data_IF_507126547342
#
_entry.id   IF_507126547342
#
_cell.length_a   1.000
_cell.length_b   1.000
_cell.length_c   1.000
_cell.angle_alpha   90.00
_cell.angle_beta   90.00
_cell.angle_gamma   90.00
#
_symmetry.space_group_name_H-M   'P 1'
#
loop_
_entity.id
_entity.type
_entity.pdbx_description
1 polymer ?
#
# COMPACT_ATOMS: atom_id res chain seq x y z
N UNK A 1 -2.64 -15.13 9.47
CA UNK A 1 -3.87 -14.58 10.10
C UNK A 1 -5.01 -16.23 10.20
N UNK A 2 -5.43 -15.97 11.35
CA UNK A 2 -6.72 -17.01 11.67
C UNK A 2 -7.53 -17.06 11.73
N UNK A 3 -8.68 -17.58 11.38
CA UNK A 3 -10.39 -16.85 10.87
C UNK A 3 -11.38 -18.04 11.10
N UNK A 4 -12.32 -18.12 12.03
CA UNK A 4 -13.18 -19.11 12.05
C UNK A 4 -14.36 -18.75 11.47
N UNK A 5 -15.13 -19.43 10.85
CA UNK A 5 -16.44 -19.45 9.73
C UNK A 5 -17.54 -19.47 10.41
N UNK A 6 -18.72 -18.89 10.30
CA UNK A 6 -19.88 -18.83 10.73
C UNK A 6 -20.73 -17.80 9.48
N UNK A 7 -21.85 -18.28 9.65
CA UNK A 7 -23.10 -17.56 8.34
C UNK A 7 -23.50 -16.48 8.52
N UNK A 8 -22.63 -15.06 7.68
CA UNK A 8 -23.08 -14.37 7.39
C UNK A 8 -22.03 -13.75 5.87
N UNK A 9 -22.26 -14.07 4.95
CA UNK A 9 -21.01 -13.76 4.07
C UNK A 9 -21.31 -12.69 3.48
N UNK A 10 -22.12 -11.55 3.73
CA UNK A 10 -21.89 -10.71 2.43
C UNK A 10 -21.96 -9.15 3.18
N UNK A 11 -21.36 -8.77 4.20
CA UNK A 11 -21.56 -6.88 5.01
C UNK A 11 -20.27 -6.67 5.07
N UNK A 12 -18.99 -7.89 5.79
CA UNK A 12 -18.35 -6.83 6.81
C UNK A 12 -17.35 -6.55 6.06
N UNK A 13 -17.43 -5.86 4.88
CA UNK A 13 -15.91 -5.26 4.60
C UNK A 13 -15.93 -4.18 4.40
N UNK A 14 -16.67 -2.97 4.93
CA UNK A 14 -16.37 -1.78 4.95
C UNK A 14 -15.58 -1.47 6.11
N UNK A 15 -15.95 -2.56 7.08
CA UNK A 15 -15.14 -2.22 8.67
C UNK A 15 -13.38 -2.34 8.48
N UNK A 16 -12.95 -2.95 7.41
CA UNK A 16 -11.41 -2.71 7.63
C UNK A 16 -10.57 -2.01 7.69
N UNK A 17 -11.29 -0.93 7.42
CA UNK A 17 -10.30 0.56 7.77
C UNK A 17 -10.71 1.25 9.29
N UNK A 18 -11.60 1.16 10.10
CA UNK A 18 -11.84 1.06 11.12
C UNK A 18 -11.62 -0.08 12.27
N UNK A 19 -11.35 -1.42 12.04
CA UNK A 19 -11.07 -2.43 12.98
C UNK A 19 -9.33 -2.66 13.87
N UNK A 20 -9.22 -1.13 13.68
CA UNK A 20 -7.89 -0.82 14.36
C UNK A 20 -8.09 -0.25 16.03
N UNK A 21 -9.65 -0.13 16.16
CA UNK A 21 -10.63 0.98 17.10
C UNK A 21 -11.37 0.28 18.27
N UNK A 22 -11.62 -1.39 17.78
CA UNK A 22 -12.55 -1.99 19.28
C UNK A 22 -11.34 -3.20 19.37
N UNK A 23 -10.40 -3.80 19.31
CA UNK A 23 -9.78 -4.87 20.14
C UNK A 23 -9.54 -3.68 21.72
N UNK A 24 -10.14 -4.03 22.44
CA UNK A 24 -9.87 -3.89 24.15
C UNK A 24 -11.40 -3.98 25.04
N UNK A 25 -11.72 -4.89 26.01
CA UNK A 25 -12.43 -4.96 27.25
C UNK A 25 -11.52 -3.86 28.19
N UNK A 26 -11.36 -2.82 27.61
CA UNK A 26 -11.43 -1.59 28.88
C UNK A 26 -11.37 -0.14 27.66
N UNK A 27 -11.94 0.83 28.22
CA UNK A 27 -12.45 1.88 27.58
C UNK A 27 -11.11 2.66 27.43
N UNK A 28 -11.22 2.95 25.95
CA UNK A 28 -9.86 3.00 24.98
C UNK A 28 -9.87 4.43 24.24
N UNK A 29 -9.32 5.62 24.75
CA UNK A 29 -9.70 7.05 24.21
C UNK A 29 -8.76 6.74 23.06
N UNK A 30 -8.38 7.27 21.96
CA UNK A 30 -7.36 7.92 20.98
C UNK A 30 -7.53 9.09 20.68
N UNK A 31 -6.59 9.58 20.86
CA UNK A 31 -6.35 11.63 20.83
C UNK A 31 -5.32 11.84 19.36
N UNK A 32 -5.59 12.80 19.15
CA UNK A 32 -4.31 13.10 18.22
C UNK A 32 -4.57 14.60 18.16
N UNK A 33 -3.09 15.14 19.03
CA UNK A 33 -2.35 16.32 19.19
C UNK A 33 -2.03 17.19 18.13
N UNK A 34 -2.27 18.27 18.13
CA UNK A 34 -1.51 19.38 17.05
C UNK A 34 -0.94 20.38 17.70
N UNK A 35 0.42 20.95 17.67
CA UNK A 35 0.84 21.58 18.05
C UNK A 35 0.79 23.26 17.51
N UNK A 36 0.45 23.89 18.77
CA UNK A 36 0.25 25.31 18.09
C UNK A 36 0.61 26.33 19.72
N UNK A 37 1.66 27.08 19.46
CA UNK A 37 2.02 27.98 20.22
C UNK A 37 0.79 28.93 20.40
N UNK A 38 1.49 29.69 22.17
CA UNK A 38 1.25 30.21 23.20
C UNK A 38 1.03 31.67 22.83
N UNK A 39 0.26 32.20 23.33
CA UNK A 39 -0.49 33.79 24.10
C UNK A 39 -1.84 33.53 24.76
N UNK A 40 -2.01 33.64 26.15
CA UNK A 40 -1.96 34.95 26.62
C UNK A 40 -2.82 36.30 27.33
N UNK A 41 -3.77 36.69 27.56
CA UNK A 41 -4.29 37.11 28.85
C UNK A 41 -5.96 36.28 29.32
N UNK A 42 -6.34 36.37 30.41
CA UNK A 42 -6.37 36.40 31.93
C UNK A 42 -6.79 36.79 32.71
N UNK A 43 -7.41 36.46 33.69
CA UNK A 43 -8.41 36.69 35.09
C UNK A 43 -9.74 35.96 34.57
N UNK A 44 -10.43 35.62 35.98
CA UNK A 44 -10.21 35.46 37.20
C UNK A 44 -10.91 34.51 37.93
N UNK A 45 -9.98 33.83 39.03
CA UNK A 45 -10.88 32.91 40.00
C UNK A 45 -11.38 31.36 40.14
N UNK A 46 -10.56 30.15 40.19
CA UNK A 46 -10.95 29.36 40.99
C UNK A 46 -11.78 28.40 39.96
N UNK A 47 -10.62 27.51 39.36
CA UNK A 47 -10.76 26.50 38.59
C UNK A 47 -9.16 26.05 38.35
N UNK A 48 -8.09 26.41 39.12
CA UNK A 48 -6.78 25.92 38.92
C UNK A 48 -6.71 24.59 39.53
N UNK A 49 -7.01 23.80 40.32
CA UNK A 49 -6.85 22.15 41.19
C UNK A 49 -6.73 21.24 40.06
N UNK A 50 -7.69 21.36 38.95
CA UNK A 50 -7.94 20.49 37.78
C UNK A 50 -7.49 21.19 36.51
N UNK A 51 -6.78 21.53 36.03
CA UNK A 51 -6.29 21.93 34.98
C UNK A 51 -5.35 20.84 34.25
N UNK A 52 -4.43 20.27 35.39
CA UNK A 52 -3.48 19.62 35.08
C UNK A 52 -3.30 18.48 35.14
N UNK A 53 -4.57 17.70 35.78
CA UNK A 53 -4.73 16.20 36.69
C UNK A 53 -4.48 15.05 35.72
N UNK A 54 -5.29 14.96 34.04
CA UNK A 54 -4.89 14.07 33.21
C UNK A 54 -4.28 14.05 32.15
N UNK A 55 -3.26 14.68 31.93
CA UNK A 55 -2.31 14.81 31.28
C UNK A 55 -1.02 14.42 30.99
N UNK A 56 -0.89 13.10 32.22
CA UNK A 56 0.18 11.88 32.43
C UNK A 56 -0.04 11.19 33.31
N UNK A 57 -1.46 10.89 34.23
CA UNK A 57 -1.49 10.24 35.54
C UNK A 57 -2.50 8.80 34.82
N UNK A 58 -3.18 9.01 33.42
CA UNK A 58 -3.94 7.99 33.12
C UNK A 58 -3.83 7.20 31.88
N UNK A 59 -2.41 7.32 31.52
CA UNK A 59 -1.88 7.19 30.09
C UNK A 59 -1.55 5.61 30.33
N UNK A 60 -2.13 4.34 29.66
CA UNK A 60 -2.04 2.93 30.38
C UNK A 60 -0.90 3.11 29.14
N UNK A 61 -1.01 3.01 27.67
CA UNK A 61 0.09 2.86 26.79
C UNK A 61 0.22 4.19 25.71
N UNK A 62 1.50 4.33 25.64
CA UNK A 62 1.55 4.90 23.80
C UNK A 62 2.72 4.44 22.76
N UNK A 63 1.98 4.58 21.57
CA UNK A 63 2.80 4.26 20.78
C UNK A 63 2.59 5.57 19.25
N UNK A 64 4.09 5.14 18.66
CA UNK A 64 4.07 7.05 17.39
C UNK A 64 3.67 5.79 16.26
N UNK A 65 2.80 6.41 14.74
CA UNK A 65 2.60 5.85 14.02
C UNK A 65 4.11 6.15 12.95
N UNK A 66 4.24 5.45 11.92
CA UNK A 66 5.44 6.13 11.13
C UNK A 66 5.34 7.32 10.54
N UNK A 67 4.88 7.92 10.63
CA UNK A 67 4.01 9.46 10.02
C UNK A 67 4.13 10.11 11.30
N UNK A 68 4.59 10.31 12.43
CA UNK A 68 4.71 10.77 13.56
C UNK A 68 3.83 11.16 14.27
N UNK A 69 2.12 10.30 13.83
CA UNK A 69 1.04 10.89 15.12
C UNK A 69 1.38 9.85 16.30
N UNK A 70 1.42 10.59 17.42
CA UNK A 70 1.20 9.89 18.46
C UNK A 70 -0.27 9.00 18.83
N UNK A 71 -0.40 7.73 19.03
CA UNK A 71 -1.55 7.35 19.68
C UNK A 71 -0.87 7.02 21.24
N UNK A 72 -2.27 7.51 22.12
CA UNK A 72 -2.23 7.00 23.36
C UNK A 72 -3.53 6.27 23.77
N UNK A 73 -3.35 5.32 24.94
CA UNK A 73 -4.39 4.79 25.76
C UNK A 73 -4.45 4.87 26.92
N UNK A 74 -5.69 5.72 27.39
CA UNK A 74 -6.21 6.47 28.54
C UNK A 74 -6.96 5.60 29.16
N UNK A 75 -7.08 5.65 30.31
CA UNK A 75 -8.11 5.59 31.08
C UNK A 75 -8.90 6.38 31.96
N UNK A 76 -10.07 6.27 31.89
CA UNK A 76 -10.42 7.54 32.07
C UNK A 76 -12.51 7.38 31.58
N UNK A 77 -12.94 8.64 31.77
CA UNK A 77 -14.63 8.66 31.37
C UNK A 77 -14.43 10.02 30.09
N UNK A 78 -14.35 9.58 28.96
CA UNK A 78 -15.37 10.54 27.90
C UNK A 78 -15.15 11.47 28.03
N UNK A 79 -16.77 11.82 29.15
CA UNK A 79 -16.95 12.79 29.25
C UNK A 79 -16.53 14.11 29.91
N UNK A 80 -15.31 13.77 30.20
CA UNK A 80 -14.73 14.73 30.68
C UNK A 80 -13.05 15.23 30.17
N UNK A 81 -13.12 14.50 28.83
CA UNK A 81 -11.78 14.90 27.89
C UNK A 81 -11.97 15.57 27.31
N UNK A 82 -10.80 16.70 27.03
CA UNK A 82 -10.92 17.44 26.05
C UNK A 82 -9.70 17.24 24.75
N UNK A 83 -10.83 17.19 23.29
CA UNK A 83 -10.40 16.71 22.36
C UNK A 83 -11.53 17.63 21.17
N UNK A 84 -10.38 17.55 19.97
CA UNK A 84 -11.06 18.13 18.75
C UNK A 84 -12.60 17.49 18.22
N UNK A 85 -12.41 16.17 18.22
CA UNK A 85 -13.77 15.50 17.76
C UNK A 85 -13.32 14.43 18.83
N UNK A 86 -14.56 13.53 19.62
CA UNK A 86 -15.18 12.37 20.35
C UNK A 86 -15.65 11.80 19.42
N UNK A 87 -15.58 10.31 19.70
CA UNK A 87 -16.35 8.90 18.65
C UNK A 87 -17.60 8.21 19.44
N UNK A 88 -18.60 8.19 18.97
CA UNK A 88 -19.57 7.43 19.97
C UNK A 88 -19.78 6.43 18.70
N UNK A 89 -20.76 5.40 19.88
CA UNK A 89 -20.97 4.14 19.25
C UNK A 89 -22.71 4.59 19.09
N UNK A 90 -23.67 4.16 18.12
CA UNK A 90 -24.67 4.07 17.76
C UNK A 90 -25.38 3.34 17.39
N UNK A 91 -26.44 2.55 17.42
CA UNK A 91 -27.58 1.30 17.11
C UNK A 91 -27.97 2.14 15.46
N UNK A 92 -28.55 1.16 14.89
CA UNK A 92 -28.74 1.65 13.16
C UNK A 92 -29.90 2.69 13.33
N UNK A 93 -30.58 2.33 14.02
CA UNK A 93 -32.08 4.02 14.92
C UNK A 93 -31.37 5.18 15.05
N UNK A 94 -29.91 5.53 14.77
CA UNK A 94 -29.65 6.24 15.71
C UNK A 94 -29.75 6.68 17.29
N UNK A 95 -30.51 6.25 18.10
CA UNK A 95 -31.06 6.54 19.17
C UNK A 95 -29.71 6.87 20.08
N UNK A 96 -29.74 7.48 21.06
CA UNK A 96 -28.44 7.94 21.82
C UNK A 96 -29.15 7.28 23.18
N UNK A 97 -27.97 7.09 24.16
CA UNK A 97 -28.39 6.35 25.35
C UNK A 97 -28.90 4.75 25.32
N UNK A 98 -29.04 4.02 24.01
CA UNK A 98 -28.99 2.56 24.07
C UNK A 98 -27.62 2.00 25.13
N UNK A 99 -26.76 2.59 25.43
CA UNK A 99 -25.53 1.55 26.14
C UNK A 99 -24.56 2.99 26.98
N UNK A 100 -24.12 2.22 27.50
CA UNK A 100 -23.01 3.09 28.23
C UNK A 100 -22.67 4.19 28.26
N UNK A 101 -21.72 4.35 27.09
CA UNK A 101 -20.57 5.59 26.30
C UNK A 101 -22.09 6.44 26.13
N UNK A 102 -22.83 6.47 24.83
CA UNK A 102 -24.00 6.69 24.43
C UNK A 102 -25.13 7.64 24.95
N UNK A 103 -24.65 6.90 26.60
CA UNK A 103 -26.19 7.56 27.79
C UNK A 103 -24.96 8.80 28.44
N UNK A 104 -23.55 8.09 28.88
CA UNK A 104 -22.94 9.18 29.54
C UNK A 104 -22.86 10.62 28.51
N UNK A 105 -22.59 10.72 27.09
CA UNK A 105 -22.12 11.64 26.80
C UNK A 105 -23.61 12.36 26.21
N UNK A 106 -24.71 11.09 26.02
CA UNK A 106 -25.84 12.09 25.48
C UNK A 106 -26.62 12.94 27.52
N UNK A 107 -26.00 12.68 28.32
CA UNK A 107 -26.42 13.30 29.38
C UNK A 107 -25.56 14.21 29.91
N UNK A 108 -24.09 14.41 29.23
CA UNK A 108 -23.12 15.25 29.56
C UNK A 108 -23.53 16.69 28.35
N UNK A 109 -23.93 16.08 27.20
CA UNK A 109 -23.96 16.87 26.09
C UNK A 109 -25.40 17.32 25.93
N UNK A 110 -26.30 17.58 26.22
CA UNK A 110 -27.78 17.75 26.14
C UNK A 110 -28.67 16.90 25.42
N UNK A 111 -30.28 17.31 25.55
CA UNK A 111 -31.05 16.59 24.50
C UNK A 111 -30.77 17.41 22.94
N UNK A 112 -30.04 18.45 22.58
CA UNK A 112 -29.14 18.85 21.21
C UNK A 112 -28.77 17.64 20.66
N UNK A 113 -27.90 16.82 21.24
CA UNK A 113 -26.79 15.78 20.78
C UNK A 113 -27.94 15.04 19.79
N UNK A 114 -29.16 14.37 20.25
CA UNK A 114 -29.82 13.70 19.48
C UNK A 114 -31.02 14.12 18.38
N UNK A 115 -30.93 15.25 18.56
CA UNK A 115 -31.84 16.18 17.83
C UNK A 115 -30.58 16.87 16.56
N UNK A 116 -29.80 17.08 16.60
CA UNK A 116 -28.28 17.20 16.13
C UNK A 116 -28.15 15.44 14.89
N UNK A 117 -28.60 14.96 15.28
CA UNK A 117 -28.47 13.72 15.29
C UNK A 117 -29.26 13.16 14.13
N UNK A 118 -30.82 13.29 14.66
CA UNK A 118 -31.56 13.26 13.56
C UNK A 118 -32.25 14.41 12.77
N UNK A 119 -31.35 15.72 12.80
CA UNK A 119 -31.55 16.61 11.52
C UNK A 119 -30.30 15.83 10.39
N UNK A 120 -28.93 15.27 10.82
CA UNK A 120 -28.40 14.78 9.45
C UNK A 120 -28.96 13.05 8.86
N UNK A 121 -30.43 12.96 9.45
CA UNK A 121 -30.79 11.49 8.50
C UNK A 121 -31.21 11.96 7.13
N UNK A 122 -31.23 13.57 6.97
CA UNK A 122 -31.80 13.85 5.26
C UNK A 122 -31.23 13.43 4.55
N UNK A 123 -31.41 11.97 3.55
CA UNK A 123 -30.78 12.12 2.38
C UNK A 123 -29.64 10.74 2.61
N UNK A 124 -29.16 10.35 3.55
CA UNK A 124 -28.44 8.83 3.76
C UNK A 124 -29.01 7.75 4.00
N UNK A 125 -28.49 6.61 3.40
CA UNK A 125 -28.64 5.24 3.96
C UNK A 125 -28.06 4.93 5.43
N UNK A 126 -29.79 4.39 6.35
CA UNK A 126 -28.71 3.28 7.46
C UNK A 126 -28.12 2.51 7.49
N UNK A 127 -26.87 2.65 7.55
CA UNK A 127 -26.24 0.63 7.46
C UNK A 127 -25.18 0.67 8.66
N UNK A 128 -24.61 -0.03 8.77
CA UNK A 128 -23.51 -0.77 9.57
C UNK A 128 -22.24 0.24 8.65
N UNK A 129 -21.31 0.72 9.46
CA UNK A 129 -20.31 1.43 9.10
C UNK A 129 -20.35 2.79 8.65
N UNK A 130 -21.59 3.23 8.42
CA UNK A 130 -22.53 4.62 8.14
C UNK A 130 -21.87 5.28 9.62
N UNK A 131 -21.66 6.79 8.95
CA UNK A 131 -20.63 7.75 10.16
C UNK A 131 -21.40 9.12 10.32
N UNK A 132 -21.84 9.89 10.93
CA UNK A 132 -23.24 10.88 11.22
C UNK A 132 -21.81 11.71 11.65
N UNK A 133 -22.26 13.05 11.93
CA UNK A 133 -21.36 14.09 12.67
C UNK A 133 -22.27 15.70 13.16
N UNK A 134 -22.18 15.48 14.55
CA UNK A 134 -22.68 16.74 15.31
C UNK A 134 -22.28 17.13 15.83
N UNK A 135 -22.55 18.58 16.28
CA UNK A 135 -21.74 19.49 17.43
C UNK A 135 -21.49 19.01 18.32
N UNK A 136 -19.90 19.50 19.19
CA UNK A 136 -19.91 19.27 20.79
C UNK A 136 -21.10 19.32 21.26
N UNK A 137 -22.07 20.11 21.63
CA UNK A 137 -22.82 20.57 22.15
C UNK A 137 -22.48 21.11 23.46
N UNK A 138 -22.61 20.93 24.40
CA UNK A 138 -22.37 20.76 25.70
C UNK A 138 -21.16 20.04 26.54
N UNK A 139 -20.04 18.96 25.47
CA UNK A 139 -18.66 18.21 25.96
C UNK A 139 -17.99 19.13 25.46
N UNK A 140 -16.44 18.35 25.76
CA UNK A 140 -15.42 19.45 25.80
C UNK A 140 -14.92 19.04 24.14
N UNK A 141 -15.44 19.04 23.08
CA UNK A 141 -14.98 18.98 22.05
C UNK A 141 -16.02 19.89 20.87
N UNK A 142 -15.69 19.59 19.69
CA UNK A 142 -15.91 20.57 18.49
C UNK A 142 -17.06 20.09 17.77
N UNK A 143 -16.78 18.63 17.65
CA UNK A 143 -17.22 18.10 16.85
C UNK A 143 -17.96 16.22 17.50
N UNK A 144 -18.95 15.60 17.72
CA UNK A 144 -19.32 14.35 17.39
C UNK A 144 -19.50 13.28 16.79
N UNK A 145 -18.25 12.33 16.19
CA UNK A 145 -18.88 11.24 15.29
C UNK A 145 -19.62 10.67 15.61
N UNK A 146 -20.62 9.78 15.28
CA UNK A 146 -21.84 8.98 15.69
C UNK A 146 -21.54 7.80 14.51
N UNK A 147 -20.90 6.61 14.81
CA UNK A 147 -21.00 5.35 13.80
C UNK A 147 -21.53 4.51 14.34
N UNK A 148 -22.14 4.24 13.72
CA UNK A 148 -22.97 2.74 13.16
C UNK A 148 -22.16 1.20 13.31
N UNK A 149 -22.42 0.80 14.63
CA UNK A 149 -21.62 -0.34 14.73
C UNK A 149 -22.59 -1.30 14.69
N UNK A 150 -22.21 -2.66 13.76
CA UNK A 150 -22.79 -4.18 14.63
C UNK A 150 -22.67 -4.24 16.00
N UNK A 151 -24.39 -4.62 16.44
CA UNK A 151 -24.50 -5.54 17.64
C UNK A 151 -23.12 -6.53 18.13
N UNK A 152 -23.12 -6.46 18.96
CA UNK A 152 -22.35 -6.95 19.87
C UNK A 152 -22.77 -8.28 20.54
N UNK A 153 -22.62 -9.56 19.22
CA UNK A 153 -23.26 -10.84 19.25
C UNK A 153 -22.65 -11.91 20.41
N UNK A 154 -22.25 -11.59 21.46
CA UNK A 154 -21.92 -12.45 22.70
C UNK A 154 -20.24 -13.03 22.61
N UNK A 155 -19.48 -12.34 20.89
CA UNK A 155 -18.29 -13.60 20.75
C UNK A 155 -19.08 -14.26 19.92
N UNK A 156 -20.40 -14.67 19.19
CA UNK A 156 -20.47 -15.55 17.90
C UNK A 156 -19.78 -15.02 16.83
N UNK A 157 -19.26 -13.43 16.33
CA UNK A 157 -18.50 -13.02 15.62
C UNK A 157 -17.25 -13.25 15.44
N UNK A 158 -16.42 -13.63 14.48
CA UNK A 158 -15.07 -14.23 14.26
C UNK A 158 -14.22 -13.31 14.74
N UNK A 159 -13.78 -13.64 15.99
CA UNK A 159 -12.09 -12.83 16.46
C UNK A 159 -10.88 -13.79 15.30
N UNK A 160 -10.31 -12.73 14.41
CA UNK A 160 -9.56 -12.69 13.88
C UNK A 160 -8.34 -13.22 14.93
N UNK A 161 -7.08 -13.66 14.84
CA UNK A 161 -5.94 -13.59 15.19
C UNK A 161 -4.79 -13.47 14.34
N UNK A 162 -4.48 -12.17 14.63
CA UNK A 162 -2.96 -11.70 14.00
C UNK A 162 -1.63 -13.04 14.44
N UNK A 163 -1.41 -13.44 13.81
CA UNK A 163 -0.27 -14.46 14.40
C UNK A 163 1.10 -14.10 13.92
N UNK A 164 2.28 -13.94 14.04
CA UNK A 164 3.21 -13.66 13.18
C UNK A 164 3.87 -15.39 13.55
N UNK A 165 4.30 -15.86 12.26
CA UNK A 165 4.84 -17.07 12.23
C UNK A 165 4.96 -17.63 10.84
N UNK A 166 5.33 -18.76 10.89
CA UNK A 166 5.80 -19.67 9.40
C UNK A 166 4.21 -20.20 9.30
N UNK A 167 4.05 -20.20 7.89
CA UNK A 167 2.26 -21.33 7.73
C UNK A 167 2.60 -22.35 7.45
N UNK A 168 3.51 -22.76 7.19
CA UNK A 168 3.82 -24.64 6.81
C UNK A 168 3.77 -24.70 8.66
N UNK A 169 4.10 -24.39 9.55
CA UNK A 169 3.63 -24.93 10.93
C UNK A 169 2.74 -24.93 11.10
N UNK A 170 1.39 -23.86 10.99
CA UNK A 170 -0.26 -23.36 11.45
C UNK A 170 -1.12 -24.60 11.40
N UNK A 171 -1.44 -24.56 12.50
CA UNK A 171 -2.49 -25.49 12.71
C UNK A 171 -3.72 -25.50 12.53
N UNK A 172 -4.73 -25.24 11.26
CA UNK A 172 -5.78 -24.84 11.08
C UNK A 172 -6.21 -25.92 10.58
N UNK A 173 -7.93 -25.95 10.40
CA UNK A 173 -8.51 -26.97 8.99
C UNK A 173 -8.28 -26.53 7.35
N UNK A 174 -7.76 -25.65 7.40
CA UNK A 174 -7.50 -25.22 5.98
C UNK A 174 -5.97 -23.94 6.36
N UNK A 175 -5.71 -24.42 4.94
CA UNK A 175 -3.69 -23.45 4.64
C UNK A 175 -4.49 -22.62 3.46
N UNK A 176 -4.09 -21.49 3.24
CA UNK A 176 -4.36 -20.84 2.16
C UNK A 176 -3.01 -20.82 1.40
N UNK A 177 -3.00 -20.82 -0.18
CA UNK A 177 -1.51 -20.89 -1.16
C UNK A 177 -2.20 -19.90 -1.62
N UNK A 178 -0.93 -18.82 -1.96
CA UNK A 178 -1.23 -17.15 -2.70
C UNK A 178 -0.61 -18.12 -4.25
N UNK A 179 -0.91 -18.15 -5.73
CA UNK A 179 -0.05 -18.77 -6.35
C UNK A 179 -0.48 -18.03 -7.79
N UNK A 180 -0.15 -17.94 -8.81
CA UNK A 180 -0.21 -18.02 -10.11
C UNK A 180 -1.33 -18.64 -10.70
N UNK A 181 -1.97 -18.29 -12.56
CA UNK A 181 -2.47 -19.20 -12.84
C UNK A 181 -2.75 -20.32 -13.18
N UNK A 182 -1.34 -20.51 -13.03
CA UNK A 182 -0.92 -22.22 -13.47
C UNK A 182 -0.27 -22.70 -12.28
N UNK A 183 -1.03 -22.35 -11.00
CA UNK A 183 -1.18 -23.39 -9.87
C UNK A 183 0.19 -23.73 -9.47
N UNK A 184 1.69 -23.50 -10.12
CA UNK A 184 2.82 -23.93 -9.76
C UNK A 184 3.77 -22.76 -9.57
N UNK A 185 3.12 -21.84 -9.32
CA UNK A 185 3.92 -20.83 -8.23
C UNK A 185 4.98 -21.81 -7.40
N UNK A 186 6.52 -22.12 -7.66
CA UNK A 186 7.55 -21.88 -6.61
C UNK A 186 8.68 -20.99 -6.35
N UNK A 187 7.91 -19.85 -6.18
CA UNK A 187 8.28 -18.59 -5.48
C UNK A 187 7.85 -18.74 -4.35
N UNK A 188 8.20 -17.31 -3.77
CA UNK A 188 7.44 -16.62 -1.92
C UNK A 188 6.98 -17.70 -0.66
N UNK A 189 6.03 -17.32 -0.46
CA UNK A 189 5.27 -18.38 0.73
C UNK A 189 4.67 -19.47 -0.49
N UNK A 190 4.27 -19.66 -1.94
CA UNK A 190 3.83 -20.10 -2.32
C UNK A 190 4.78 -21.83 -2.15
N UNK A 191 6.30 -21.44 -2.80
CA UNK A 191 7.59 -22.66 -2.33
C UNK A 191 7.07 -22.95 -0.99
N UNK A 192 7.02 -22.07 -0.03
CA UNK A 192 7.57 -22.93 1.39
C UNK A 192 6.10 -23.71 1.34
N UNK A 193 5.26 -23.22 1.21
CA UNK A 193 3.86 -24.55 1.53
C UNK A 193 3.82 -25.72 0.31
N UNK A 194 4.27 -25.48 -0.84
CA UNK A 194 4.63 -26.60 -1.59
C UNK A 194 5.19 -27.76 -1.34
N UNK A 195 6.73 -27.06 -0.66
CA UNK A 195 7.53 -28.30 -0.27
C UNK A 195 7.33 -28.62 0.83
N UNK A 196 7.14 -27.82 2.23
CA UNK A 196 6.17 -28.14 3.25
C UNK A 196 5.00 -29.29 3.28
N UNK A 197 4.13 -29.42 2.14
CA UNK A 197 3.18 -30.13 1.89
C UNK A 197 2.97 -31.33 0.86
N UNK A 198 4.44 -31.32 0.31
CA UNK A 198 5.44 -32.55 -0.49
C UNK A 198 4.43 -32.77 -1.95
N UNK A 199 5.41 -33.30 -2.61
CA UNK A 199 4.97 -34.05 -4.27
C UNK A 199 3.70 -33.93 -4.29
N UNK A 200 3.43 -35.24 -4.14
CA UNK A 200 1.72 -35.26 -3.97
C UNK A 200 0.55 -33.92 -4.27
N UNK A 201 0.55 -33.11 -3.54
CA UNK A 201 0.17 -31.66 -3.43
C UNK A 201 0.36 -30.97 -4.86
N UNK A 202 1.81 -30.87 -5.03
CA UNK A 202 2.45 -30.09 -6.39
C UNK A 202 1.36 -31.01 -7.91
N UNK A 203 1.60 -32.57 -7.82
CA UNK A 203 0.91 -33.31 -8.35
C UNK A 203 -0.45 -32.82 -8.70
N UNK A 204 -1.27 -33.04 -7.66
CA UNK A 204 -2.75 -32.63 -7.60
C UNK A 204 -2.91 -31.18 -8.04
N UNK A 205 -2.11 -30.20 -7.68
CA UNK A 205 -2.14 -28.48 -8.56
C UNK A 205 -1.90 -28.92 -9.76
N UNK A 206 -1.14 -29.86 -10.51
CA UNK A 206 -0.91 -29.89 -12.10
C UNK A 206 -2.16 -30.68 -12.80
N UNK A 207 -2.81 -31.54 -11.85
CA UNK A 207 -3.98 -31.92 -12.39
C UNK A 207 -5.05 -31.33 -12.38
N UNK A 208 -5.49 -30.41 -11.44
CA UNK A 208 -6.52 -29.61 -11.54
C UNK A 208 -6.52 -28.46 -11.90
N UNK A 209 -5.04 -27.93 -12.49
CA UNK A 209 -4.58 -26.64 -13.45
C UNK A 209 -5.29 -26.87 -14.62
N UNK A 210 -5.47 -28.17 -15.09
CA UNK A 210 -5.47 -28.65 -16.66
C UNK A 210 -7.11 -28.72 -16.88
N UNK A 211 -8.08 -28.53 -15.43
CA UNK A 211 -9.27 -28.91 -15.35
C UNK A 211 -10.52 -27.43 -15.57
N UNK A 212 -11.45 -27.87 -15.83
CA UNK A 212 -12.49 -26.36 -15.47
C UNK A 212 -12.27 -26.18 -14.13
N UNK A 213 -11.55 -24.88 -13.77
CA UNK A 213 -11.97 -24.67 -11.88
C UNK A 213 -12.64 -23.14 -11.96
N UNK A 214 -12.03 -22.57 -10.83
CA UNK A 214 -12.99 -21.18 -10.22
C UNK A 214 -11.26 -20.46 -10.36
N UNK A 215 -11.49 -18.98 -9.66
CA UNK A 215 -10.73 -18.92 -9.32
C UNK A 215 -9.81 -18.65 -8.36
N UNK A 216 -9.72 -20.74 -7.96
CA UNK A 216 -9.25 -20.87 -7.04
C UNK A 216 -8.88 -22.58 -7.56
N UNK A 217 -8.06 -23.53 -6.89
CA UNK A 217 -8.09 -24.84 -6.72
C UNK A 217 -8.23 -25.32 -4.99
N UNK A 218 -8.79 -26.58 -5.14
CA UNK A 218 -8.53 -27.55 -4.01
C UNK A 218 -7.36 -28.54 -3.88
N UNK A 219 -6.43 -28.34 -2.91
CA UNK A 219 -5.82 -30.17 -2.36
C UNK A 219 -5.96 -30.45 -1.61
N UNK A 220 -5.51 -31.66 -0.95
CA UNK A 220 -5.19 -32.33 0.26
C UNK A 220 -3.96 -31.54 0.64
N UNK A 221 -4.13 -31.65 2.17
CA UNK A 221 -3.10 -30.65 3.13
C UNK A 221 -1.46 -31.45 3.04
N UNK A 222 -1.86 -32.70 2.35
CA UNK A 222 -0.15 -33.05 2.67
C UNK A 222 0.52 -33.37 3.75
N UNK A 223 1.80 -32.86 4.31
CA UNK A 223 2.48 -32.68 5.48
C UNK A 223 2.27 -31.84 6.03
N UNK A 224 1.47 -30.95 5.88
CA UNK A 224 1.10 -29.67 6.53
C UNK A 224 -0.36 -30.03 7.60
N UNK A 225 -0.09 -29.36 8.70
CA UNK A 225 -0.96 -29.82 9.74
C UNK A 225 -2.18 -29.29 9.32
N UNK A 226 -3.28 -29.39 8.14
CA UNK A 226 -4.33 -28.68 7.43
C UNK A 226 -4.99 -30.00 7.09
N UNK A 227 -6.65 -29.92 6.51
CA UNK A 227 -7.02 -30.71 6.20
C UNK A 227 -6.97 -30.89 4.71
N UNK A 228 -6.85 -29.41 3.76
CA UNK A 228 -6.86 -28.93 3.02
C UNK A 228 -5.67 -27.73 2.61
N UNK A 229 -5.48 -27.46 1.35
CA UNK A 229 -4.83 -26.64 1.06
C UNK A 229 -6.26 -25.94 -0.10
N UNK A 230 -6.00 -24.70 -0.28
CA UNK A 230 -6.92 -23.68 -0.97
C UNK A 230 -5.73 -22.84 -1.66
N UNK A 231 -5.32 -22.92 -2.81
CA UNK A 231 -4.56 -22.22 -3.80
C UNK A 231 -5.51 -21.60 -4.67
N UNK A 232 -4.97 -19.62 -4.41
CA UNK A 232 -5.93 -18.76 -4.59
C UNK A 232 -4.49 -17.87 -5.99
N UNK A 233 -5.57 -17.52 -6.57
CA UNK A 233 -4.84 -16.33 -7.49
C UNK A 233 -4.31 -15.15 -6.44
N UNK A 234 -3.18 -14.76 -6.44
CA UNK A 234 -1.95 -13.43 -5.53
C UNK A 234 -2.40 -12.42 -6.47
N UNK A 235 -3.68 -12.28 -7.01
CA UNK A 235 -4.10 -11.30 -8.06
C UNK A 235 -4.90 -10.47 -7.20
N UNK A 236 -5.70 -9.37 -8.21
CA UNK A 236 -5.96 -7.88 -7.69
C UNK A 236 -6.72 -7.45 -6.48
N UNK A 237 -7.66 -8.50 -5.85
CA UNK A 237 -9.00 -8.08 -5.45
C UNK A 237 -8.88 -8.96 -4.30
N UNK A 238 -7.60 -8.84 -2.85
CA UNK A 238 -7.68 -9.61 -1.87
C UNK A 238 -9.01 -9.91 -1.11
N UNK A 239 -9.96 -8.65 -0.95
CA UNK A 239 -11.03 -8.93 -0.71
C UNK A 239 -11.94 -10.26 -1.11
N UNK A 240 -12.14 -10.10 -2.37
CA UNK A 240 -12.70 -11.17 -3.42
C UNK A 240 -12.16 -12.18 -3.09
N UNK A 241 -11.13 -12.64 -3.01
CA UNK A 241 -10.20 -13.93 -2.55
C UNK A 241 -10.52 -14.51 -1.57
N UNK A 242 -10.22 -13.80 -0.01
CA UNK A 242 -10.80 -13.66 1.22
C UNK A 242 -12.17 -14.16 1.46
N UNK A 243 -12.99 -13.26 0.59
CA UNK A 243 -14.37 -14.14 0.82
C UNK A 243 -14.41 -15.15 0.34
N UNK A 244 -14.11 -15.14 -1.06
CA UNK A 244 -14.36 -16.49 -1.67
C UNK A 244 -14.26 -17.95 -1.08
N UNK A 245 -12.32 -17.81 -0.14
CA UNK A 245 -12.19 -18.75 0.93
C UNK A 245 -12.76 -18.79 1.69
N UNK A 246 -13.42 -17.88 2.67
CA UNK A 246 -13.95 -17.79 3.57
C UNK A 246 -15.34 -18.77 3.59
N UNK A 247 -15.95 -18.47 2.15
CA UNK A 247 -17.61 -19.14 1.81
C UNK A 247 -17.56 -20.51 1.61
N UNK A 248 -16.37 -21.18 0.85
CA UNK A 248 -16.11 -22.20 0.75
C UNK A 248 -15.56 -23.06 2.45
N UNK A 249 -14.68 -22.14 2.78
CA UNK A 249 -14.55 -22.63 4.19
C UNK A 249 -16.14 -23.45 5.33
N UNK A 250 -16.50 -22.24 5.16
CA UNK A 250 -18.14 -22.07 5.56
C UNK A 250 -18.75 -23.34 5.11
N UNK A 251 -18.83 -23.32 3.61
CA UNK A 251 -19.72 -24.16 2.64
C UNK A 251 -19.35 -25.93 2.75
N UNK A 252 -18.02 -26.16 3.58
CA UNK A 252 -17.07 -27.54 4.10
C UNK A 252 -17.06 -27.83 5.17
N UNK A 253 -17.53 -26.47 6.41
CA UNK A 253 -18.02 -26.98 7.42
C UNK A 253 -16.37 -26.82 7.80
N UNK A 254 -15.33 -26.54 7.84
CA UNK A 254 -14.15 -26.12 8.51
C UNK A 254 -14.29 -24.76 9.40
N UNK A 255 -13.84 -24.89 10.56
CA UNK A 255 -13.69 -24.29 12.05
C UNK A 255 -12.60 -23.49 12.20
N UNK A 256 -11.56 -23.25 11.34
CA UNK A 256 -10.03 -22.66 11.16
C UNK A 256 -9.84 -22.37 9.72
N UNK A 257 -8.91 -21.40 9.21
CA UNK A 257 -8.74 -20.86 7.64
C UNK A 257 -7.28 -20.24 8.28
N UNK A 258 -5.90 -20.59 7.79
CA UNK A 258 -5.24 -19.67 7.98
C UNK A 258 -4.43 -19.25 6.63
N UNK A 259 -4.74 -17.78 6.70
CA UNK A 259 -4.11 -16.68 5.24
C UNK A 259 -2.85 -16.67 5.37
N UNK A 260 -1.72 -16.37 4.45
CA UNK A 260 -0.64 -15.96 4.39
C UNK A 260 -1.07 -14.14 4.00
N UNK A 261 0.13 -13.46 3.68
CA UNK A 261 0.01 -11.93 3.18
C UNK A 261 -0.14 -11.90 1.88
N UNK A 262 -1.59 -12.62 1.07
CA UNK A 262 -1.71 -12.49 -0.13
C UNK A 262 -1.74 -11.09 -1.05
N UNK A 263 -1.12 -11.30 -1.95
CA UNK A 263 -0.44 -10.18 -3.09
C UNK A 263 1.03 -9.65 -2.25
N UNK A 264 1.77 -9.91 -1.41
CA UNK A 264 3.05 -9.53 -1.20
C UNK A 264 4.00 -9.93 -2.08
N UNK A 265 3.81 -10.81 -2.81
CA UNK A 265 4.68 -11.76 -3.43
C UNK A 265 5.30 -11.91 -4.85
N UNK A 266 4.47 -10.12 -5.41
CA UNK A 266 4.87 -9.75 -6.62
C UNK A 266 6.29 -9.19 -7.14
N UNK A 267 7.42 -10.07 -6.80
CA UNK A 267 8.81 -9.72 -7.07
C UNK A 267 9.34 -10.37 -8.10
N UNK A 268 10.25 -9.89 -8.71
CA UNK A 268 10.42 -10.60 -9.91
C UNK A 268 11.45 -11.42 -9.53
N UNK A 269 11.50 -12.74 -10.37
CA UNK A 269 12.07 -14.17 -9.71
C UNK A 269 13.45 -14.02 -9.99
N UNK A 270 14.10 -13.21 -11.01
CA UNK A 270 15.38 -13.12 -10.97
C UNK A 270 16.05 -12.74 -9.76
N UNK A 271 15.49 -12.01 -8.74
CA UNK A 271 15.71 -10.99 -7.31
C UNK A 271 16.45 -12.48 -6.74
N UNK A 272 17.54 -11.82 -6.45
CA UNK A 272 18.73 -12.64 -5.20
C UNK A 272 17.73 -12.89 -3.87
N UNK A 273 17.63 -13.45 -2.93
CA UNK A 273 17.07 -13.16 -1.42
C UNK A 273 17.98 -11.59 -0.91
N UNK A 274 16.74 -10.91 -0.55
CA UNK A 274 17.18 -9.79 0.37
C UNK A 274 17.41 -9.84 2.01
N UNK A 275 17.71 -10.75 2.14
CA UNK A 275 17.84 -11.54 3.85
C UNK A 275 16.51 -10.81 4.33
N UNK A 276 15.64 -10.22 4.29
CA UNK A 276 14.34 -9.83 5.37
C UNK A 276 14.61 -8.48 4.71
N UNK A 277 15.45 -7.97 4.09
CA UNK A 277 15.36 -6.48 3.54
C UNK A 277 14.21 -5.97 2.59
N UNK A 278 14.36 -4.41 2.83
CA UNK A 278 13.14 -4.18 2.16
C UNK A 278 14.12 -3.45 0.63
N UNK A 279 15.52 -3.25 0.56
CA UNK A 279 16.03 -2.70 -0.18
C UNK A 279 17.35 -3.26 -0.07
N UNK A 280 18.03 -3.28 -1.30
CA UNK A 280 19.39 -3.80 -1.51
C UNK A 280 19.98 -3.27 -2.96
N UNK A 281 21.06 -3.74 -2.94
CA UNK A 281 21.58 -3.12 -4.26
C UNK A 281 22.66 -4.42 -4.65
N UNK A 282 22.72 -5.34 -5.75
CA UNK A 282 23.26 -6.32 -6.38
C UNK A 282 23.95 -6.88 -7.30
N UNK A 283 25.73 -6.48 -7.00
CA UNK A 283 26.42 -6.15 -8.18
C UNK A 283 26.36 -7.74 -9.20
N UNK A 284 26.36 -7.51 -10.60
CA UNK A 284 25.94 -8.61 -11.34
C UNK A 284 27.34 -9.16 -11.63
N UNK A 285 27.15 -10.14 -11.91
CA UNK A 285 28.66 -10.54 -12.35
C UNK A 285 29.15 -10.94 -13.99
N UNK A 286 30.34 -10.41 -14.45
CA UNK A 286 30.35 -10.47 -16.27
C UNK A 286 30.24 -12.23 -16.25
N UNK A 287 29.75 -12.37 -17.51
CA UNK A 287 29.33 -13.74 -18.29
C UNK A 287 28.12 -13.97 -17.55
N UNK A 288 27.05 -13.81 -16.89
CA UNK A 288 25.77 -14.07 -16.08
C UNK A 288 24.98 -13.12 -17.60
N UNK A 289 24.10 -13.87 -18.38
CA UNK A 289 23.18 -13.38 -18.93
C UNK A 289 22.33 -12.46 -18.71
N UNK A 290 21.83 -12.27 -17.26
CA UNK A 290 21.70 -10.78 -17.31
C UNK A 290 22.56 -9.45 -17.36
N UNK A 291 23.65 -9.55 -17.12
CA UNK A 291 24.63 -8.97 -16.86
C UNK A 291 24.85 -8.18 -18.71
N UNK A 292 24.97 -9.50 -19.23
CA UNK A 292 25.54 -9.39 -20.85
C UNK A 292 24.41 -8.79 -21.08
N UNK A 293 23.09 -9.26 -20.92
CA UNK A 293 22.10 -8.51 -21.63
C UNK A 293 22.15 -6.73 -21.43
N UNK A 294 22.06 -6.32 -20.45
CA UNK A 294 21.94 -4.82 -20.18
C UNK A 294 23.59 -4.01 -20.62
N UNK A 295 24.52 -4.88 -20.35
CA UNK A 295 26.15 -4.72 -20.87
C UNK A 295 25.56 -4.12 -22.70
N UNK A 296 25.47 -4.91 -23.30
CA UNK A 296 25.78 -5.22 -24.81
C UNK A 296 24.20 -4.34 -25.26
N UNK A 297 23.47 -4.02 -24.79
CA UNK A 297 22.14 -3.03 -24.93
C UNK A 297 23.17 -1.64 -24.61
N UNK A 298 23.77 -1.44 -23.25
CA UNK A 298 24.70 -0.14 -23.11
C UNK A 298 25.10 -0.15 -24.26
N UNK A 299 26.62 -0.75 -24.66
CA UNK A 299 27.47 -1.28 -25.73
C UNK A 299 26.55 -0.53 -27.36
N UNK A 300 25.26 -0.92 -27.37
CA UNK A 300 24.97 -0.64 -28.66
C UNK A 300 25.29 1.27 -29.60
N UNK A 301 24.64 1.97 -28.30
CA UNK A 301 25.17 3.81 -28.50
C UNK A 301 26.43 3.92 -27.48
N UNK A 302 26.99 2.98 -26.90
CA UNK A 302 28.32 3.62 -25.86
C UNK A 302 29.76 2.91 -26.02
N UNK A 303 29.97 2.19 -27.36
CA UNK A 303 31.45 1.35 -27.96
C UNK A 303 32.24 2.36 -26.82
N UNK A 304 32.44 3.26 -26.78
CA UNK A 304 33.66 4.06 -26.59
C UNK A 304 34.02 3.91 -24.96
N UNK A 305 33.00 3.30 -24.36
CA UNK A 305 32.96 3.33 -22.59
C UNK A 305 33.28 2.18 -22.24
N UNK A 306 34.13 2.06 -21.18
CA UNK A 306 34.52 0.99 -20.11
C UNK A 306 33.63 0.94 -18.85
N UNK A 307 32.36 -0.07 -19.05
CA UNK A 307 31.74 -0.49 -17.68
C UNK A 307 32.91 -0.73 -16.33
N UNK A 308 32.40 -0.73 -15.71
CA UNK A 308 33.15 -0.83 -14.39
C UNK A 308 32.52 -1.89 -13.43
N UNK A 309 31.27 -1.54 -13.39
CA UNK A 309 30.33 -2.62 -13.07
C UNK A 309 28.70 -2.21 -13.42
N UNK A 310 28.01 -3.37 -13.02
CA UNK A 310 26.20 -3.47 -13.62
C UNK A 310 26.01 -3.80 -12.05
N UNK A 311 25.04 -3.02 -11.29
CA UNK A 311 24.30 -3.71 -10.49
C UNK A 311 23.36 -3.20 -10.32
N UNK A 312 22.57 -4.45 -10.26
CA UNK A 312 20.92 -4.91 -10.07
C UNK A 312 20.24 -4.02 -9.19
N UNK A 313 19.33 -3.29 -8.98
CA UNK A 313 18.65 -2.50 -7.49
C UNK A 313 17.08 -3.57 -7.35
N UNK A 314 17.37 -4.08 -5.89
CA UNK A 314 15.94 -4.40 -5.66
C UNK A 314 15.74 -3.46 -4.69
N UNK A 315 14.49 -3.16 -4.94
CA UNK A 315 13.60 -2.25 -4.21
C UNK A 315 12.19 -2.67 -3.89
N UNK A 316 11.74 -3.06 -2.88
CA UNK A 316 10.22 -3.73 -2.86
C UNK A 316 9.02 -2.69 -3.29
N UNK A 317 9.47 -2.04 -2.57
CA UNK A 317 8.46 -0.49 -2.44
C UNK A 317 8.46 0.15 -3.81
N UNK A 318 9.62 0.67 -4.06
CA UNK A 318 9.56 1.09 -5.58
C UNK A 318 8.90 0.45 -6.54
N UNK A 319 9.38 -1.12 -6.49
CA UNK A 319 8.48 -1.80 -7.38
C UNK A 319 7.15 -2.44 -7.63
N UNK A 320 6.79 -2.74 -6.27
CA UNK A 320 5.04 -2.36 -6.32
C UNK A 320 4.29 -1.20 -6.25
N UNK A 321 5.11 0.07 -6.32
CA UNK A 321 4.36 1.17 -6.50
C UNK A 321 4.56 1.34 -8.21
N UNK A 322 5.59 1.02 -8.92
CA UNK A 322 5.10 0.90 -10.06
C UNK A 322 4.37 0.41 -10.76
N UNK A 323 4.68 -1.53 -9.95
CA UNK A 323 3.43 -2.39 -11.11
C UNK A 323 2.01 -1.67 -10.49
N UNK A 324 1.86 -1.26 -9.32
CA UNK A 324 0.50 -0.76 -9.38
C UNK A 324 0.15 0.33 -10.28
N UNK A 325 0.97 1.10 -10.81
CA UNK A 325 1.16 2.38 -11.35
C UNK A 325 0.64 1.39 -13.20
N UNK A 326 1.81 0.86 -13.28
CA UNK A 326 1.81 -0.46 -14.90
C UNK A 326 -0.03 -0.72 -15.20
N UNK A 327 -0.01 -1.45 -14.35
CA UNK A 327 -1.79 -2.46 -14.34
C UNK A 327 -2.67 -1.17 -14.34
N UNK A 328 -2.61 -0.32 -13.64
CA UNK A 328 -3.74 0.92 -13.44
C UNK A 328 -3.85 1.33 -15.44
N UNK A 329 -2.13 1.62 -16.09
CA UNK A 329 -2.05 2.07 -17.28
C UNK A 329 -2.69 0.84 -18.16
N UNK A 330 -2.38 -0.41 -17.99
CA UNK A 330 -2.47 -1.26 -18.86
C UNK A 330 -4.42 -1.16 -19.30
N UNK A 331 -4.59 -0.97 -17.51
CA UNK A 331 -6.09 -1.26 -17.84
C UNK A 331 -6.88 0.29 -18.45
N UNK A 332 -6.14 1.05 -18.07
CA UNK A 332 -6.53 3.05 -19.11
C UNK A 332 -6.48 2.53 -19.97
N UNK A 333 -5.59 2.37 -20.73
CA UNK A 333 -4.91 2.05 -22.23
C UNK A 333 -5.58 1.43 -23.10
N UNK A 334 -5.93 0.23 -22.42
CA UNK A 334 -6.82 -1.45 -23.13
C UNK A 334 -5.76 -1.89 -23.89
N UNK A 335 -4.24 -2.15 -23.25
CA UNK A 335 -2.99 -2.98 -23.97
C UNK A 335 -2.02 -2.99 -22.87
N UNK A 336 -1.05 -3.77 -23.35
CA UNK A 336 -0.11 -4.31 -22.11
C UNK A 336 1.71 -3.19 -22.21
N UNK A 337 1.16 -3.03 -23.54
CA UNK A 337 2.67 -2.22 -24.23
C UNK A 337 2.44 -0.86 -23.91
N UNK A 338 3.11 -0.65 -22.45
CA UNK A 338 2.97 1.06 -22.07
C UNK A 338 4.21 1.08 -21.57
N UNK A 339 5.59 -0.21 -21.60
CA UNK A 339 6.23 -0.16 -20.85
C UNK A 339 7.32 0.19 -21.68
N UNK A 340 8.42 1.44 -21.45
CA UNK A 340 9.74 1.34 -21.95
C UNK A 340 10.90 0.80 -21.35
N UNK A 341 11.94 0.33 -21.60
CA UNK A 341 13.31 0.10 -20.90
C UNK A 341 14.64 1.39 -21.62
N UNK A 342 14.97 2.58 -21.10
CA UNK A 342 15.27 3.68 -21.29
C UNK A 342 16.32 4.29 -20.46
N UNK A 343 17.19 5.53 -20.83
CA UNK A 343 18.21 5.25 -19.38
C UNK A 343 18.25 6.86 -19.27
N UNK A 344 19.02 7.06 -17.64
CA UNK A 344 18.84 8.23 -16.84
C UNK A 344 20.19 8.47 -16.71
N UNK A 345 21.26 9.27 -17.01
CA UNK A 345 22.31 10.31 -16.46
C UNK A 345 22.11 10.72 -15.39
N UNK A 346 22.66 10.74 -14.12
CA UNK A 346 22.96 11.23 -13.18
C UNK A 346 24.60 11.58 -12.22
N UNK A 347 24.55 12.43 -11.84
CA UNK A 347 25.60 12.71 -10.62
C UNK A 347 25.47 11.49 -9.33
N UNK A 348 27.35 11.41 -8.73
CA UNK A 348 27.30 10.42 -8.32
C UNK A 348 26.88 10.82 -6.76
N UNK A 349 26.49 12.32 -6.53
CA UNK A 349 25.63 12.38 -5.28
C UNK A 349 24.13 11.42 -5.25
N UNK A 350 23.31 11.88 -6.62
CA UNK A 350 22.25 11.73 -6.35
C UNK A 350 21.67 9.89 -6.14
N UNK A 351 22.83 8.82 -6.51
CA UNK A 351 22.55 7.47 -6.85
C UNK A 351 22.02 6.83 -5.47
N UNK A 352 22.85 7.36 -3.76
CA UNK A 352 21.76 7.08 -2.97
C UNK A 352 20.60 7.24 -2.79
N UNK A 353 20.06 8.73 -3.14
CA UNK A 353 18.82 9.23 -3.23
C UNK A 353 17.29 7.98 -4.28
N UNK A 354 18.02 7.98 -5.51
CA UNK A 354 17.35 7.35 -6.42
C UNK A 354 17.06 5.79 -6.12
N UNK A 355 18.53 5.37 -5.36
CA UNK A 355 18.15 3.98 -5.46
C UNK A 355 16.88 3.61 -4.10
N UNK A 356 16.46 4.48 -3.11
CA UNK A 356 16.07 4.32 -1.97
C UNK A 356 14.77 4.89 -2.85
N UNK A 357 14.60 5.88 -3.28
CA UNK A 357 13.37 7.10 -3.05
C UNK A 357 12.70 7.07 -4.75
N UNK A 358 13.39 6.05 -6.10
CA UNK A 358 13.39 6.37 -7.10
C UNK A 358 13.57 8.07 -7.56
N UNK A 359 13.14 8.27 -8.70
CA UNK A 359 13.11 9.50 -9.63
C UNK A 359 12.35 10.59 -8.59
N UNK A 360 11.98 11.70 -8.31
CA UNK A 360 11.45 12.65 -8.01
C UNK A 360 11.89 14.16 -8.79
N UNK A 361 10.58 14.47 -9.61
CA UNK A 361 10.33 15.49 -10.43
C UNK A 361 10.37 16.66 -10.14
N UNK A 362 10.30 16.99 -8.96
CA UNK A 362 11.15 18.27 -7.78
C UNK A 362 12.77 18.66 -8.14
N UNK A 363 13.06 17.64 -8.96
CA UNK A 363 14.82 18.00 -9.13
C UNK A 363 14.30 18.22 -10.71
N UNK A 364 13.45 17.98 -11.26
CA UNK A 364 13.30 18.25 -12.86
C UNK A 364 14.05 20.42 -12.80
N UNK A 365 14.50 19.99 -13.85
CA UNK A 365 15.43 21.62 -14.65
C UNK A 365 16.69 21.78 -14.56
N UNK A 366 17.09 21.30 -13.25
CA UNK A 366 18.91 21.07 -12.99
C UNK A 366 19.79 21.16 -14.77
N UNK A 367 19.07 20.44 -15.90
CA UNK A 367 19.48 20.41 -17.02
C UNK A 367 18.48 20.64 -17.78
N UNK A 368 17.75 21.89 -18.04
CA UNK A 368 16.75 22.44 -18.58
C UNK A 368 15.73 21.65 -18.64
N UNK A 369 14.27 21.81 -19.00
CA UNK A 369 13.31 21.58 -18.77
C UNK A 369 12.22 21.79 -20.34
N UNK A 370 12.68 21.74 -21.39
CA UNK A 370 12.34 21.90 -22.72
C UNK A 370 10.65 21.12 -23.21
N UNK A 371 10.84 20.32 -22.78
CA UNK A 371 9.42 19.37 -22.80
C UNK A 371 8.72 19.33 -22.17
N UNK A 372 9.26 19.84 -20.08
CA UNK A 372 8.13 19.80 -18.96
C UNK A 372 8.99 19.48 -18.20
N UNK A 373 8.17 20.23 -16.73
CA UNK A 373 8.91 19.88 -15.58
C UNK A 373 8.63 18.00 -14.86
N UNK A 374 9.08 16.95 -15.20
CA UNK A 374 9.30 16.19 -15.16
C UNK A 374 10.79 15.08 -15.18
N UNK A 375 10.90 14.23 -15.04
CA UNK A 375 12.03 13.47 -14.98
C UNK A 375 11.92 13.02 -16.56
N UNK A 376 13.66 12.99 -17.08
CA UNK A 376 13.72 12.70 -18.45
C UNK A 376 14.52 11.47 -18.52
N UNK A 377 14.36 10.95 -19.65
CA UNK A 377 14.69 9.30 -19.90
C UNK A 377 14.96 9.30 -21.22
N UNK A 378 16.27 8.85 -21.87
CA UNK A 378 16.77 8.71 -23.46
C UNK A 378 16.23 7.40 -23.55
N UNK A 379 16.07 7.36 -24.95
CA UNK A 379 16.16 6.23 -25.58
C UNK A 379 17.32 5.03 -25.99
N UNK A 380 18.51 6.31 -25.69
CA UNK A 380 19.92 5.76 -26.35
C UNK A 380 20.72 6.45 -25.04
N UNK A 381 21.46 5.03 -24.56
CA UNK A 381 22.51 5.26 -24.18
C UNK A 381 23.78 6.61 -23.93
N UNK A 382 24.15 6.80 -25.34
CA UNK A 382 24.61 7.72 -25.15
C UNK A 382 24.36 9.17 -24.97
N UNK A 383 23.03 9.59 -25.14
CA UNK A 383 22.52 10.83 -24.43
C UNK A 383 22.47 11.24 -22.97
N UNK A 384 22.23 9.91 -22.44
CA UNK A 384 22.33 9.59 -20.82
C UNK A 384 24.38 9.95 -20.57
N UNK A 385 25.19 9.35 -21.54
CA UNK A 385 26.46 9.55 -21.28
C UNK A 385 27.48 10.82 -21.37
N UNK A 386 26.65 11.58 -21.90
CA UNK A 386 27.15 13.17 -21.55
C UNK A 386 27.18 13.34 -20.75
N UNK A 387 28.28 14.16 -20.11
CA UNK A 387 28.87 15.12 -18.66
C UNK A 387 28.12 16.15 -18.30
N UNK A 388 27.00 16.39 -19.14
CA UNK A 388 25.40 17.24 -18.69
C UNK A 388 24.71 16.34 -17.42
N UNK A 389 24.35 15.23 -18.36
CA UNK A 389 23.71 14.22 -17.11
C UNK A 389 24.58 13.27 -16.42
N UNK A 390 25.28 12.28 -16.81
CA UNK A 390 26.19 11.36 -16.07
C UNK A 390 27.72 11.92 -15.84
N UNK A 391 27.70 13.64 -15.00
CA UNK A 391 28.78 14.07 -14.37
C UNK A 391 29.37 13.41 -14.27
N UNK A 392 30.84 13.25 -14.33
CA UNK A 392 31.74 12.49 -13.87
C UNK A 392 32.11 12.82 -12.41
N UNK A 393 32.79 11.86 -11.63
CA UNK A 393 32.83 11.86 -10.16
C UNK A 393 34.42 12.43 -10.14
N UNK A 394 34.92 12.43 -8.99
CA UNK A 394 36.68 12.58 -8.60
C UNK A 394 37.45 11.76 -9.07
N UNK A 395 36.91 10.37 -9.53
CA UNK A 395 37.76 9.14 -10.47
C UNK A 395 37.46 8.93 -11.55
N UNK A 396 37.08 9.81 -11.76
CA UNK A 396 36.69 10.02 -13.44
C UNK A 396 35.04 8.76 -13.61
N UNK A 397 34.36 8.53 -12.64
CA UNK A 397 33.52 7.80 -12.83
C UNK A 397 32.23 8.02 -13.07
N UNK A 398 31.35 7.61 -14.35
CA UNK A 398 29.74 8.49 -14.35
C UNK A 398 29.05 7.50 -14.46
N UNK A 399 27.55 7.60 -13.74
CA UNK A 399 26.36 6.58 -13.41
C UNK A 399 25.02 7.21 -14.75
N UNK A 400 24.63 5.92 -15.18
CA UNK A 400 23.45 6.04 -15.84
C UNK A 400 22.83 4.72 -14.84
N UNK A 401 21.54 5.20 -14.73
CA UNK A 401 20.08 3.87 -14.48
C UNK A 401 20.07 3.41 -16.16
N UNK A 402 19.70 2.32 -16.06
CA UNK A 402 18.59 1.24 -17.04
C UNK A 402 17.33 1.31 -16.39
N UNK A 403 16.15 2.14 -16.75
CA UNK A 403 15.24 2.36 -16.18
C UNK A 403 13.60 1.86 -17.33
N UNK A 404 12.82 1.03 -16.36
CA UNK A 404 11.31 0.70 -16.46
C UNK A 404 10.45 1.79 -16.65
N UNK A 405 10.32 1.93 -17.75
CA UNK A 405 9.93 3.81 -17.64
C UNK A 405 7.65 3.18 -18.42
N UNK A 406 7.23 3.94 -17.41
CA UNK A 406 5.02 3.64 -18.13
C UNK A 406 5.91 4.75 -19.18
N UNK A 407 5.75 4.32 -20.49
CA UNK A 407 5.10 5.64 -20.93
C UNK A 407 4.11 5.92 -22.01
N UNK A 408 3.18 4.83 -22.07
CA UNK A 408 1.94 4.66 -21.81
C UNK A 408 1.70 5.25 -23.65
N UNK A 409 0.30 6.20 -23.75
CA UNK A 409 -0.16 6.89 -24.34
C UNK A 409 0.78 8.23 -24.54
N UNK A 410 1.88 8.84 -24.99
CA UNK A 410 2.81 9.93 -25.23
C UNK A 410 2.44 11.00 -26.60
N UNK A 411 2.87 11.92 -26.24
CA UNK A 411 2.37 13.18 -26.98
C UNK A 411 3.68 14.41 -26.97
N UNK A 412 3.83 15.37 -27.92
CA UNK A 412 4.61 16.37 -27.72
C UNK A 412 4.65 17.00 -26.77
N UNK A 413 5.67 16.76 -25.92
CA UNK A 413 6.11 17.99 -24.85
C UNK A 413 6.81 19.19 -25.07
N UNK A 414 6.56 20.26 -24.18
CA UNK A 414 6.72 21.94 -24.37
C UNK A 414 7.07 22.55 -23.24
N UNK A 415 7.64 23.52 -22.91
CA UNK A 415 8.10 24.17 -21.92
C UNK A 415 7.30 24.56 -20.92
N UNK A 416 7.09 24.02 -19.62
CA UNK A 416 6.00 24.71 -18.81
C UNK A 416 5.43 24.02 -18.47
N UNK A 417 4.80 22.54 -19.33
CA UNK A 417 3.85 21.54 -18.79
C UNK A 417 4.92 21.50 -17.08
N UNK A 418 3.62 21.17 -16.44
CA UNK A 418 3.55 20.10 -14.70
C UNK A 418 2.67 19.26 -14.85
N UNK A 419 1.85 18.67 -15.58
CA UNK A 419 1.30 17.10 -15.90
C UNK A 419 1.83 17.16 -17.80
N UNK A 420 1.60 15.77 -18.20
CA UNK A 420 0.79 15.53 -19.46
C UNK A 420 -0.42 16.30 -19.95
N UNK A 421 -0.24 16.52 -21.39
CA UNK A 421 -1.64 17.62 -21.79
C UNK A 421 -3.05 16.39 -21.62
N UNK A 422 -4.32 17.07 -21.69
CA UNK A 422 -5.94 16.09 -21.85
C UNK A 422 -5.32 15.46 -23.56
N UNK A 423 -5.75 14.49 -23.46
CA UNK A 423 -5.99 13.63 -25.09
C UNK A 423 -7.19 14.22 -25.75
N UNK A 424 -8.30 14.86 -24.70
CA UNK A 424 -9.06 15.61 -25.03
C UNK A 424 -9.77 16.65 -24.75
N UNK A 425 -9.66 17.61 -25.06
CA UNK A 425 -9.88 19.39 -24.77
C UNK A 425 -11.25 19.54 -23.80
N UNK A 426 -12.06 18.56 -24.28
CA UNK A 426 -13.33 18.40 -23.73
C UNK A 426 -13.36 18.04 -22.30
N UNK A 427 -12.23 16.65 -22.42
CA UNK A 427 -12.27 16.16 -20.57
C UNK A 427 -10.73 16.50 -20.47
N UNK A 428 -10.37 17.26 -19.80
CA UNK A 428 -9.61 17.99 -19.26
C UNK A 428 -8.82 16.74 -18.21
N UNK A 429 -9.59 15.59 -17.50
CA UNK A 429 -8.60 14.69 -16.98
C UNK A 429 -8.87 13.69 -17.34
N UNK A 430 -8.64 13.13 -18.55
CA UNK A 430 -8.08 12.29 -19.78
C UNK A 430 -6.68 12.81 -19.81
N UNK A 431 -5.82 12.50 -19.44
CA UNK A 431 -4.41 12.83 -19.77
C UNK A 431 -3.87 11.61 -20.15
N UNK A 432 -2.57 11.98 -21.64
CA UNK A 432 -1.33 11.53 -21.65
C UNK A 432 -0.63 10.70 -20.73
N UNK A 433 0.18 9.83 -21.05
CA UNK A 433 0.57 9.40 -19.60
C UNK A 433 2.30 9.91 -19.63
N UNK A 434 2.62 10.18 -20.73
CA UNK A 434 4.19 10.56 -20.89
C UNK A 434 3.90 11.95 -21.96
N UNK A 435 5.31 12.52 -22.28
CA UNK A 435 5.90 13.18 -23.25
C UNK A 435 6.94 13.10 -23.99
N UNK A 436 7.01 13.51 -24.87
CA UNK A 436 8.10 13.14 -26.05
C UNK A 436 8.85 14.48 -26.83
N UNK A 437 9.78 14.57 -27.39
CA UNK A 437 10.49 15.51 -27.76
C UNK A 437 10.34 15.38 -29.38
N UNK A 438 10.20 13.77 -30.02
CA UNK A 438 9.21 13.95 -31.32
C UNK A 438 8.23 12.68 -31.07
N UNK A 439 7.31 12.30 -31.88
CA UNK A 439 5.75 11.48 -31.48
C UNK A 439 6.73 10.45 -32.33
N UNK A 440 6.90 10.67 -33.70
CA UNK A 440 7.21 9.65 -35.06
C UNK A 440 8.46 9.16 -34.28
N UNK A 441 9.33 9.77 -33.99
CA UNK A 441 10.83 9.22 -33.71
C UNK A 441 11.60 9.94 -32.53
N UNK A 442 10.87 9.61 -31.53
CA UNK A 442 10.92 10.22 -29.97
C UNK A 442 12.46 9.97 -29.69
N UNK A 443 13.32 10.51 -29.33
CA UNK A 443 14.79 10.36 -28.56
C UNK A 443 14.99 10.63 -27.16
N UNK A 444 13.76 10.95 -26.44
CA UNK A 444 13.23 11.18 -25.07
C UNK A 444 11.96 10.58 -24.72
N UNK A 445 11.85 10.56 -23.52
CA UNK A 445 10.45 10.94 -22.96
C UNK A 445 10.67 11.25 -21.52
N UNK A 446 9.29 12.17 -20.86
CA UNK A 446 9.43 12.96 -19.73
C UNK A 446 8.03 12.31 -18.96
N UNK A 447 8.29 11.88 -17.77
CA UNK A 447 7.16 11.75 -16.83
C UNK A 447 6.74 12.45 -15.77
N UNK A 448 6.01 12.87 -15.13
CA UNK A 448 5.21 13.76 -14.48
C UNK A 448 4.41 13.06 -13.12
N UNK A 449 5.13 11.70 -12.91
CA UNK A 449 4.59 10.93 -11.67
C UNK A 449 5.78 9.60 -11.23
N UNK A 450 6.20 10.01 -9.94
CA UNK A 450 7.54 9.86 -9.33
C UNK A 450 7.25 7.85 -9.18
N UNK A 451 6.04 7.71 -8.91
CA UNK A 451 5.75 5.75 -9.07
C UNK A 451 5.80 5.37 -10.49
N UNK A 452 6.00 5.95 -11.55
CA UNK A 452 6.09 5.89 -13.38
C UNK A 452 6.78 5.35 -13.88
N UNK A 453 8.58 5.57 -13.11
CA UNK A 453 9.30 4.81 -13.33
C UNK A 453 10.73 4.29 -12.47
N UNK A 454 11.14 2.96 -12.43
CA UNK A 454 11.87 2.09 -11.77
C UNK A 454 13.36 2.00 -12.13
N UNK A 455 13.91 2.41 -11.48
CA UNK A 455 15.50 2.62 -11.20
C UNK A 455 15.79 0.87 -11.54
N UNK A 456 16.13 0.10 -12.59
CA UNK A 456 16.21 -2.06 -12.41
C UNK A 456 17.87 -1.90 -12.31
N UNK A 457 18.20 -0.87 -13.16
CA UNK A 457 20.00 -1.52 -13.03
C UNK A 457 21.14 0.00 -13.03
N UNK A 458 21.96 0.14 -12.33
CA UNK A 458 23.23 1.14 -12.32
C UNK A 458 24.21 0.54 -12.54
N UNK A 459 24.49 1.15 -14.02
CA UNK A 459 25.83 1.00 -15.00
C UNK A 459 26.75 2.38 -14.26
N UNK A 460 27.63 1.45 -13.65
CA UNK A 460 29.46 2.47 -13.15
C UNK A 460 30.05 2.04 -14.13
N UNK A 461 30.42 3.30 -14.84
CA UNK A 461 31.31 3.07 -16.34
C UNK A 461 32.49 4.33 -16.41
N UNK A 462 33.14 4.54 -17.51
CA UNK A 462 34.33 5.56 -17.69
C UNK A 462 34.40 5.73 -18.89
N UNK A 463 35.26 6.78 -19.78
CA UNK A 463 36.34 6.83 -20.98
C UNK A 463 36.80 6.08 -20.79
#
# INVERSE_FOLDING_TARGET
MRVPTAPCASQHLVTFFFLLLSFFFFYIYFYFERDRDTTSWGGSRDQASWKNDLSNRHVIASTQTKEGLKLVMISGDVIYFQADVIVNTVPMNLQLGGGPLSQSLLQKAGPKLQEELYATRQGTEEKVGSIFMTSGCNLNCKAVLHVVAPGWDNGAGSSQQIAIGDITKEKADVIVNSTTRTFNLKSGVSKAVLEGAGPTVESECAVQAVQPHRDFIITQGGYLMCKIIIHVLGENDVRKTVSTVLEECEQRKYTSVSFPAIGTDNIPEHWTDMNQQLSCVIELQPGQSEYDIVKDKFSETCLSYKIEKIERIQNIWLWKSYQIKKKHMDIKNGHTDNERVLYHGTAADSVPYVNQHGFNRSYAGKNAAAYGKGTYFAIDASYSANDKYSRPDSNGRKHIYVVRVLTGVYTLGYAGLVTPPSKNPHNPTDLFDSVTDNVQHPSLFVVFSDNQAYPEYLITFRC
#
